data_IF_498863541127
#
_entry.id   IF_498863541127
#
_cell.length_a   1.000
_cell.length_b   1.000
_cell.length_c   1.000
_cell.angle_alpha   90.00
_cell.angle_beta   90.00
_cell.angle_gamma   90.00
#
_symmetry.space_group_name_H-M   'P 1'
#
loop_
_entity.id
_entity.type
_entity.pdbx_description
1 polymer ?
#
# COMPACT_ATOMS: atom_id res chain seq x y z
N UNK A 1 47.54 32.40 32.53
CA UNK A 1 47.49 30.86 32.23
C UNK A 1 45.71 30.61 32.01
N UNK A 2 44.96 30.97 32.66
CA UNK A 2 43.65 30.77 32.33
C UNK A 2 43.18 31.09 31.05
N UNK A 3 43.13 31.78 30.39
CA UNK A 3 43.14 32.29 28.66
C UNK A 3 43.37 31.08 27.90
N UNK A 4 43.93 30.02 28.55
CA UNK A 4 44.26 29.09 27.59
C UNK A 4 44.13 27.66 27.85
N UNK A 5 43.44 27.99 28.95
CA UNK A 5 42.58 26.49 29.42
C UNK A 5 41.28 26.97 28.22
N UNK A 6 40.80 27.86 28.26
CA UNK A 6 39.48 28.08 27.36
C UNK A 6 39.50 27.87 26.26
N UNK A 7 40.28 28.17 25.69
CA UNK A 7 40.87 28.02 24.34
C UNK A 7 41.22 26.70 23.94
N UNK A 8 41.59 26.17 24.32
CA UNK A 8 41.79 24.90 24.49
C UNK A 8 40.61 24.19 24.35
N UNK A 9 39.62 24.30 25.51
CA UNK A 9 38.01 23.51 25.56
C UNK A 9 37.55 23.93 24.57
N UNK A 10 37.53 24.89 24.21
CA UNK A 10 36.55 25.62 23.14
C UNK A 10 37.29 24.80 21.74
N UNK A 11 38.26 24.58 21.20
CA UNK A 11 39.17 23.95 19.98
C UNK A 11 38.59 22.22 20.14
N UNK A 12 38.57 21.87 21.45
CA UNK A 12 38.37 20.45 21.83
C UNK A 12 36.67 20.30 21.16
N UNK A 13 35.82 21.55 22.46
CA UNK A 13 34.23 21.11 21.75
C UNK A 13 33.81 21.38 20.16
N UNK A 14 34.16 22.14 19.85
CA UNK A 14 34.21 22.47 18.40
C UNK A 14 34.51 21.54 17.48
N UNK A 15 35.68 20.42 17.97
CA UNK A 15 36.11 19.01 17.37
C UNK A 15 35.32 18.46 17.18
N UNK A 16 34.73 18.26 18.38
CA UNK A 16 33.73 16.78 19.25
C UNK A 16 32.42 17.03 18.52
N UNK A 17 32.04 18.33 17.72
CA UNK A 17 30.61 19.01 17.37
C UNK A 17 30.74 18.42 15.92
N UNK A 18 32.00 18.39 14.71
CA UNK A 18 32.17 18.10 13.65
C UNK A 18 32.17 16.82 12.90
N UNK A 19 31.61 15.72 13.90
CA UNK A 19 31.46 14.68 13.64
C UNK A 19 29.82 13.70 13.91
N UNK A 20 28.97 14.84 14.22
CA UNK A 20 27.76 13.88 13.95
C UNK A 20 27.37 13.77 12.42
N UNK A 21 28.27 12.14 11.98
CA UNK A 21 27.28 12.26 11.06
C UNK A 21 25.75 11.13 11.17
N UNK A 22 25.13 12.24 11.12
CA UNK A 22 23.87 11.53 10.55
C UNK A 22 23.62 10.88 10.03
N UNK A 23 24.49 9.29 9.68
CA UNK A 23 23.84 8.32 9.36
C UNK A 23 21.86 7.76 8.68
N UNK A 24 21.79 9.24 7.69
CA UNK A 24 20.33 9.09 6.94
C UNK A 24 20.43 7.28 6.76
N UNK A 25 20.34 6.48 6.99
CA UNK A 25 19.84 5.15 6.58
C UNK A 25 19.33 4.91 5.23
N UNK A 26 19.53 5.19 4.01
CA UNK A 26 19.09 5.47 2.72
C UNK A 26 18.59 4.19 2.65
N UNK A 27 17.15 3.86 3.05
CA UNK A 27 16.52 2.73 2.32
C UNK A 27 17.00 1.92 0.73
N UNK A 28 16.72 0.75 0.92
CA UNK A 28 17.02 0.10 -0.28
C UNK A 28 15.78 0.10 -1.36
N UNK A 29 15.75 0.66 -2.13
CA UNK A 29 14.95 0.36 -3.41
C UNK A 29 14.91 -0.53 -4.23
N UNK A 30 13.65 -1.15 -3.82
CA UNK A 30 13.51 -2.55 -4.85
C UNK A 30 12.60 -2.40 -5.99
N UNK A 31 12.67 -1.15 -6.41
CA UNK A 31 12.31 -0.86 -7.65
C UNK A 31 11.06 0.05 -8.09
N UNK A 32 10.07 -0.25 -9.61
CA UNK A 32 9.54 1.00 -9.80
C UNK A 32 7.95 0.00 -9.69
N UNK A 33 6.92 0.82 -9.23
CA UNK A 33 5.38 -0.02 -9.40
C UNK A 33 4.81 -0.46 -10.58
N UNK A 34 4.26 -1.64 -11.08
CA UNK A 34 3.87 -1.81 -12.71
C UNK A 34 2.81 -0.98 -12.15
N UNK A 35 1.92 -1.01 -13.66
CA UNK A 35 0.40 -0.31 -13.76
C UNK A 35 0.15 -1.05 -14.71
N UNK A 36 -1.71 -1.49 -14.74
CA UNK A 36 -1.80 -2.08 -15.07
C UNK A 36 -3.55 -0.68 -15.89
N UNK A 37 -4.03 -0.11 -14.69
CA UNK A 37 -5.12 1.18 -14.93
C UNK A 37 -4.46 2.31 -13.93
N UNK A 38 -5.39 2.88 -14.16
CA UNK A 38 -5.62 4.54 -13.26
C UNK A 38 -4.27 5.05 -13.08
N UNK A 39 -3.10 5.06 -14.02
CA UNK A 39 -2.26 5.41 -13.72
C UNK A 39 -0.98 5.38 -12.79
N UNK A 40 -1.48 4.15 -12.67
CA UNK A 40 -0.53 4.03 -10.87
C UNK A 40 1.53 4.23 -11.43
N UNK A 41 2.34 5.01 -10.76
CA UNK A 41 3.63 4.92 -10.93
C UNK A 41 3.72 5.20 -8.98
N UNK A 42 5.23 4.94 -9.10
CA UNK A 42 5.77 5.11 -8.14
C UNK A 42 7.33 4.53 -7.95
N UNK A 43 8.23 4.98 -7.14
CA UNK A 43 9.48 4.14 -6.95
C UNK A 43 9.47 3.69 -5.24
N UNK A 44 9.59 2.32 -5.30
CA UNK A 44 9.61 1.90 -3.75
C UNK A 44 11.04 1.30 -3.03
N UNK A 45 10.87 1.85 -2.22
CA UNK A 45 12.01 1.90 -1.04
C UNK A 45 11.43 0.79 0.30
N UNK A 46 12.50 0.24 0.89
CA UNK A 46 12.33 -0.60 1.80
C UNK A 46 13.48 0.09 2.83
N UNK A 47 12.75 0.27 3.88
CA UNK A 47 13.32 1.43 4.70
C UNK A 47 13.61 0.69 6.29
N UNK A 48 12.51 -0.19 6.51
CA UNK A 48 13.38 -1.11 7.65
C UNK A 48 12.51 -2.24 7.19
N UNK A 49 12.19 -3.14 8.59
CA UNK A 49 11.65 -4.32 8.54
C UNK A 49 9.85 -4.10 7.97
N UNK A 50 9.24 -2.99 9.03
CA UNK A 50 7.69 -3.08 8.15
C UNK A 50 7.14 -1.39 7.64
N UNK A 51 8.35 -0.60 7.79
CA UNK A 51 8.76 0.58 6.84
C UNK A 51 8.86 0.00 5.30
N UNK A 52 7.62 0.74 4.14
CA UNK A 52 7.97 0.91 2.74
C UNK A 52 7.93 2.81 2.84
N UNK A 53 8.56 3.62 1.91
CA UNK A 53 8.61 4.43 0.99
C UNK A 53 8.13 4.21 -0.52
N UNK A 54 7.17 5.14 -0.68
CA UNK A 54 6.84 5.23 -2.12
C UNK A 54 6.62 6.94 -2.47
N UNK A 55 8.11 6.94 -3.52
CA UNK A 55 8.41 8.15 -4.23
C UNK A 55 7.71 7.92 -5.19
N UNK A 56 7.19 9.48 -5.77
CA UNK A 56 6.53 9.96 -6.95
C UNK A 56 4.80 8.86 -7.36
N UNK A 57 4.65 8.63 -6.43
CA UNK A 57 3.16 8.14 -6.06
C UNK A 57 2.06 8.76 -6.76
N UNK A 58 1.51 7.94 -8.07
CA UNK A 58 0.64 8.59 -8.76
C UNK A 58 -0.63 7.20 -9.13
N UNK A 59 -1.67 7.73 -9.02
CA UNK A 59 -3.08 7.18 -8.71
C UNK A 59 -4.44 8.15 -8.88
N UNK A 60 -4.80 8.39 -10.12
CA UNK A 60 -6.21 8.94 -10.24
C UNK A 60 -7.06 9.23 -9.58
N UNK A 61 -7.18 8.00 -8.33
CA UNK A 61 -8.13 7.82 -7.02
C UNK A 61 -9.86 7.46 -7.95
N UNK A 62 -10.17 7.09 -9.22
CA UNK A 62 -11.30 6.97 -9.62
C UNK A 62 -11.80 5.33 -9.38
N UNK A 63 -11.11 4.33 -9.25
CA UNK A 63 -11.28 3.46 -8.91
C UNK A 63 -12.19 2.91 -7.57
N UNK A 64 -13.56 2.56 -7.42
CA UNK A 64 -14.51 2.77 -6.01
C UNK A 64 -14.42 2.20 -4.98
N UNK A 65 -13.41 1.46 -5.18
CA UNK A 65 -13.44 0.60 -3.86
C UNK A 65 -12.13 0.33 -3.70
N UNK A 66 -10.79 0.92 -3.92
CA UNK A 66 -9.48 1.04 -3.98
C UNK A 66 -8.63 1.05 -2.29
N UNK A 67 -7.78 0.03 -2.05
CA UNK A 67 -6.93 -0.07 -0.85
C UNK A 67 -5.36 0.00 -1.68
N UNK A 68 -4.33 -0.25 -0.46
CA UNK A 68 -2.81 -0.83 -0.64
C UNK A 68 -3.86 -1.95 -0.04
N UNK A 69 -2.97 -3.13 -0.59
CA UNK A 69 -2.73 -4.37 -0.29
C UNK A 69 -1.59 -5.01 -0.74
N UNK A 70 -1.05 -5.40 0.71
CA UNK A 70 -0.26 -6.60 0.50
C UNK A 70 -0.45 -8.41 1.05
N UNK A 71 -0.03 -9.22 -0.01
CA UNK A 71 0.35 -10.51 0.64
C UNK A 71 0.99 -11.71 -0.09
N UNK A 72 0.59 -13.35 -0.38
CA UNK A 72 1.75 -13.78 -0.96
C UNK A 72 1.33 -14.28 -2.05
N UNK A 73 2.05 -14.98 -2.97
CA UNK A 73 1.82 -15.73 -4.22
C UNK A 73 2.26 -14.98 -5.27
N UNK A 74 2.24 -14.81 -6.27
CA UNK A 74 2.49 -14.71 -7.77
C UNK A 74 1.75 -14.32 -8.66
N UNK A 75 0.76 -14.61 -8.32
CA UNK A 75 -0.86 -13.89 -9.06
C UNK A 75 -0.98 -12.68 -8.97
N UNK A 76 0.09 -11.67 -8.21
CA UNK A 76 -0.21 -10.13 -8.38
C UNK A 76 0.69 -9.59 -9.48
N UNK A 77 1.01 -10.03 -10.68
CA UNK A 77 1.23 -9.94 -11.87
C UNK A 77 0.14 -9.64 -13.12
N UNK A 78 -1.46 -10.52 -12.47
CA UNK A 78 -2.72 -10.21 -12.99
C UNK A 78 -3.39 -9.29 -12.94
N UNK A 79 -3.60 -8.29 -13.89
CA UNK A 79 -4.73 -7.94 -13.69
C UNK A 79 -6.47 -7.82 -13.09
N UNK A 80 -6.93 -8.55 -13.93
CA UNK A 80 -8.35 -9.38 -13.15
C UNK A 80 -7.73 -10.74 -12.60
N UNK A 81 -8.14 -10.48 -11.02
CA UNK A 81 -7.50 -11.62 -10.42
C UNK A 81 -7.85 -11.52 -8.72
N UNK A 82 -8.06 -12.60 -7.94
CA UNK A 82 -8.19 -12.50 -6.57
C UNK A 82 -7.33 -12.28 -5.76
N UNK A 83 -7.10 -11.64 -5.28
CA UNK A 83 -5.67 -11.46 -4.50
C UNK A 83 -5.88 -11.99 -2.87
N UNK A 84 -5.02 -13.00 -2.66
CA UNK A 84 -4.82 -13.27 -1.12
C UNK A 84 -3.82 -12.19 -0.68
N UNK A 85 -4.61 -11.54 -0.51
CA UNK A 85 -3.74 -9.94 0.74
C UNK A 85 -4.92 -9.66 1.83
N UNK A 86 -3.69 -8.74 2.49
CA UNK A 86 -4.29 -7.98 3.48
C UNK A 86 -4.55 -6.30 3.11
N UNK A 87 -5.22 -5.72 4.14
CA UNK A 87 -5.31 -4.90 3.19
C UNK A 87 -4.50 -3.77 4.70
N UNK A 88 -3.60 -3.07 3.60
CA UNK A 88 -2.63 -1.82 4.52
C UNK A 88 -3.61 -0.61 4.91
N UNK A 89 -2.79 -0.09 5.88
CA UNK A 89 -3.11 1.28 5.97
C UNK A 89 -2.93 2.10 5.13
N UNK A 90 -3.22 3.25 5.20
CA UNK A 90 -2.53 4.24 4.45
C UNK A 90 -1.50 5.14 4.82
N UNK A 91 -1.16 6.28 4.20
CA UNK A 91 0.04 7.06 5.10
C UNK A 91 -0.21 7.66 5.92
N UNK A 92 -1.76 7.58 6.81
CA UNK A 92 -1.91 8.56 7.71
C UNK A 92 -2.55 6.99 9.00
N UNK A 93 -2.10 6.27 8.51
CA UNK A 93 -2.67 5.10 9.09
C UNK A 93 -4.64 5.00 9.31
N UNK A 94 -4.74 5.42 7.61
CA UNK A 94 -6.15 5.28 7.99
C UNK A 94 -7.05 3.80 7.18
N UNK A 95 -7.94 3.31 7.40
CA UNK A 95 -8.62 2.37 6.67
C UNK A 95 -9.94 2.57 6.03
N UNK A 96 -9.13 3.64 5.01
CA UNK A 96 -10.62 3.83 4.26
C UNK A 96 -9.70 3.72 2.49
N UNK A 97 -10.91 3.88 1.40
CA UNK A 97 -10.54 3.62 0.68
C UNK A 97 -9.54 4.90 -0.36
N UNK A 98 -8.24 4.85 -1.40
CA UNK A 98 -7.23 5.44 -1.15
C UNK A 98 -8.03 6.55 -2.15
N UNK A 99 -7.35 7.66 -1.86
CA UNK A 99 -7.31 8.94 -2.49
C UNK A 99 -6.76 8.80 -4.19
N UNK A 100 -6.81 10.19 -4.74
CA UNK A 100 -5.90 10.41 -6.15
C UNK A 100 -4.53 11.09 -4.98
N UNK A 101 -3.50 10.21 -5.92
CA UNK A 101 -1.75 10.60 -5.57
C UNK A 101 -1.61 11.41 -6.64
N UNK A 102 -1.11 12.71 -6.62
CA UNK A 102 -0.28 13.49 -7.57
C UNK A 102 1.21 12.94 -7.57
N UNK A 103 1.86 12.16 -7.46
CA UNK A 103 3.37 12.26 -7.66
C UNK A 103 3.96 12.79 -6.07
N UNK A 104 3.19 12.53 -5.10
CA UNK A 104 3.54 12.61 -3.81
C UNK A 104 4.32 11.55 -3.21
N UNK A 105 5.67 11.54 -2.34
CA UNK A 105 6.41 10.61 -1.31
C UNK A 105 5.28 10.40 0.07
N UNK A 106 5.25 8.78 -0.02
CA UNK A 106 4.52 8.48 0.96
C UNK A 106 5.13 7.63 2.08
N UNK A 107 5.07 7.13 3.05
CA UNK A 107 5.79 6.28 3.96
C UNK A 107 4.05 5.30 4.32
N UNK A 108 4.18 3.77 4.19
CA UNK A 108 3.96 2.80 4.99
C UNK A 108 4.30 2.46 5.14
N UNK A 109 3.08 1.87 6.88
CA UNK A 109 3.58 0.91 7.79
C UNK A 109 3.11 -0.20 7.91
N UNK A 110 3.64 -1.26 7.07
CA UNK A 110 2.77 -2.61 6.93
C UNK A 110 2.83 -3.26 8.49
N UNK A 111 1.16 -4.00 8.33
CA UNK A 111 1.18 -4.79 9.56
C UNK A 111 1.79 -5.89 10.05
N UNK A 112 2.50 -6.56 8.97
CA UNK A 112 3.62 -7.55 9.65
C UNK A 112 5.17 -6.99 8.66
N UNK A 113 6.11 -7.98 9.06
CA UNK A 113 7.29 -7.54 8.22
C UNK A 113 7.13 -7.95 6.73
N UNK A 114 7.89 -6.84 5.81
CA UNK A 114 8.06 -6.66 4.41
C UNK A 114 8.28 -8.22 3.86
N UNK A 115 9.24 -9.02 4.58
CA UNK A 115 9.51 -10.35 4.46
C UNK A 115 8.10 -11.38 4.28
N UNK A 116 7.39 -10.83 4.86
CA UNK A 116 5.78 -11.58 5.31
C UNK A 116 5.02 -11.78 3.77
N UNK A 117 5.77 -10.84 3.31
CA UNK A 117 4.96 -10.69 2.12
C UNK A 117 5.42 -10.86 0.60
N UNK A 118 4.80 -11.15 -0.37
CA UNK A 118 5.49 -11.31 -1.89
C UNK A 118 4.98 -10.08 -2.91
N UNK A 119 4.21 -9.06 -2.53
CA UNK A 119 3.93 -8.18 -3.06
C UNK A 119 3.36 -7.17 -2.72
N UNK A 120 2.92 -6.02 -3.27
CA UNK A 120 1.87 -4.46 -2.71
C UNK A 120 1.43 -4.15 -3.78
N UNK A 121 0.24 -3.84 -3.28
CA UNK A 121 -0.79 -3.40 -4.55
C UNK A 121 -1.23 -2.02 -4.47
N UNK A 122 -1.88 -1.47 -5.12
CA UNK A 122 -3.35 -0.88 -5.44
C UNK A 122 -4.20 -1.75 -6.41
N UNK A 123 -5.21 -2.41 -4.85
CA UNK A 123 -5.91 -2.71 -5.45
C UNK A 123 -7.45 -2.65 -5.28
N UNK A 124 -8.78 -2.88 -6.19
CA UNK A 124 -9.68 -2.63 -6.51
C UNK A 124 -10.82 -3.75 -5.61
N UNK A 125 -11.03 -4.15 -4.51
CA UNK A 125 -11.34 -5.25 -3.89
C UNK A 125 -13.02 -5.24 -4.66
N UNK A 126 -13.67 -4.01 -4.87
CA UNK A 126 -14.74 -4.37 -5.34
C UNK A 126 -15.32 -5.20 -6.41
N UNK A 127 -14.27 -5.24 -7.40
CA UNK A 127 -13.93 -5.84 -8.64
C UNK A 127 -12.95 -6.39 -9.00
N UNK A 128 -12.02 -7.34 -8.20
CA UNK A 128 -10.97 -7.83 -8.04
C UNK A 128 -10.09 -7.30 -9.37
N UNK A 129 -9.60 -5.90 -9.05
CA UNK A 129 -9.24 -5.43 -10.08
C UNK A 129 -7.57 -4.55 -9.90
N UNK A 130 -6.42 -5.27 -9.85
CA UNK A 130 -5.48 -5.21 -9.52
C UNK A 130 -4.57 -3.81 -10.60
N UNK A 131 -4.83 -2.59 -10.31
CA UNK A 131 -3.88 -1.53 -10.77
C UNK A 131 -2.88 -1.15 -11.08
N UNK A 132 -2.04 -1.55 -10.52
CA UNK A 132 -0.58 -1.65 -9.92
C UNK A 132 -0.21 -1.87 -9.12
N UNK A 133 1.26 -2.68 -8.81
CA UNK A 133 1.83 -3.36 -7.75
C UNK A 133 3.46 -3.46 -8.05
N UNK A 134 4.27 -3.87 -7.03
CA UNK A 134 5.39 -3.95 -6.68
C UNK A 134 5.06 -5.59 -6.54
N UNK A 135 6.11 -6.24 -6.72
CA UNK A 135 6.31 -7.46 -6.07
C UNK A 135 8.08 -7.34 -5.01
N UNK A 136 7.73 -7.67 -3.76
CA UNK A 136 8.79 -7.90 -2.89
C UNK A 136 9.98 -8.86 -3.21
N UNK A 137 11.29 -8.59 -3.20
CA UNK A 137 12.42 -9.86 -3.81
C UNK A 137 12.67 -10.63 -2.57
N UNK A 138 12.97 -11.75 -2.87
CA UNK A 138 13.27 -12.46 -1.34
C UNK A 138 14.99 -12.21 -0.99
N UNK A 139 15.84 -11.77 -1.68
CA UNK A 139 16.93 -10.99 -1.22
C UNK A 139 16.97 -9.64 -1.00
N UNK A 140 16.28 -9.25 -0.25
CA UNK A 140 15.67 -7.71 -0.09
C UNK A 140 16.80 -7.79 1.54
N UNK A 141 18.08 -6.52 1.43
CA UNK A 141 18.52 -6.27 2.53
C UNK A 141 18.16 -5.22 2.94
N UNK A 142 17.12 -5.77 4.51
CA UNK A 142 16.57 -4.89 5.28
C UNK A 142 17.56 -4.00 6.11
N UNK A 143 17.40 -2.47 5.79
CA UNK A 143 17.93 -1.71 6.87
C UNK A 143 17.73 -1.90 7.65
N UNK A 144 18.81 -1.97 8.86
CA UNK A 144 18.94 -2.37 10.18
C UNK A 144 18.56 -0.97 10.72
N UNK A 145 17.49 -0.37 11.44
CA UNK A 145 17.22 0.44 12.06
C UNK A 145 18.15 0.59 13.66
N UNK A 146 19.00 1.47 14.06
CA UNK A 146 19.69 1.84 15.26
C UNK A 146 18.84 1.99 16.49
N UNK A 147 17.51 1.66 15.89
CA UNK A 147 16.63 2.38 17.30
C UNK A 147 14.91 1.60 16.89
N UNK A 148 15.25 0.27 16.60
CA UNK A 148 14.20 -0.61 16.61
C UNK A 148 13.60 -1.10 18.29
N UNK A 149 14.58 -0.75 18.75
CA UNK A 149 14.46 -1.12 20.29
C UNK A 149 13.47 -0.05 20.86
N UNK A 150 12.94 1.12 20.51
CA UNK A 150 11.86 2.08 20.95
C UNK A 150 11.19 2.04 20.22
N UNK A 151 11.05 2.09 19.03
CA UNK A 151 10.24 1.82 17.86
C UNK A 151 9.30 0.44 18.30
N UNK A 152 9.39 0.13 19.22
CA UNK A 152 8.68 -1.01 19.14
C UNK A 152 6.55 -0.82 18.97
N UNK A 153 6.38 -1.51 17.66
CA UNK A 153 5.34 -1.49 17.35
C UNK A 153 3.94 -0.56 18.48
N UNK A 154 3.91 0.83 17.35
CA UNK A 154 2.46 0.60 17.22
C UNK A 154 2.20 -0.23 16.35
N UNK A 155 1.58 -1.48 16.43
CA UNK A 155 1.22 -2.99 15.90
C UNK A 155 -0.32 -2.12 14.93
N UNK A 156 0.80 -1.60 13.85
CA UNK A 156 -0.45 -0.87 12.70
C UNK A 156 -0.94 -2.62 12.21
N UNK A 157 -2.30 -2.33 12.75
CA UNK A 157 -3.13 -3.69 12.51
C UNK A 157 -3.81 -3.59 11.14
N UNK A 158 -3.70 -5.07 10.27
CA UNK A 158 -4.72 -4.27 8.93
C UNK A 158 -5.82 -4.09 9.18
N UNK A 159 -6.29 -3.60 8.05
CA UNK A 159 -7.93 -3.10 7.91
C UNK A 159 -8.71 -4.50 7.90
N UNK A 160 -9.25 -4.57 8.78
CA UNK A 160 -10.62 -5.45 9.06
C UNK A 160 -11.76 -5.25 8.66
N UNK A 161 -12.54 -5.38 7.75
CA UNK A 161 -14.23 -5.44 7.40
C UNK A 161 -13.90 -4.11 6.74
N UNK A 162 -13.15 -3.94 5.69
CA UNK A 162 -13.41 -2.80 5.06
C UNK A 162 -14.46 -2.67 4.06
N UNK A 163 -15.39 -1.87 4.63
CA UNK A 163 -16.49 -1.27 3.32
C UNK A 163 -16.29 -1.49 2.19
N UNK A 164 -16.62 -2.19 1.12
CA UNK A 164 -16.03 -2.52 -0.26
C UNK A 164 -17.57 -1.35 -1.57
N UNK A 165 -18.39 -1.30 -0.18
CA UNK A 165 -20.06 -0.73 -1.02
C UNK A 165 -20.04 0.76 -0.21
N UNK A 166 -19.25 1.23 0.83
CA UNK A 166 -19.06 2.66 0.54
C UNK A 166 -19.53 3.90 -0.18
N UNK A 167 -18.59 3.41 -1.47
CA UNK A 167 -18.94 3.95 -2.92
C UNK A 167 -20.70 4.15 -3.48
N UNK A 168 -21.50 3.03 -2.99
CA UNK A 168 -22.39 3.52 -3.83
C UNK A 168 -23.83 4.45 -3.25
N UNK A 169 -23.22 5.44 -2.22
CA UNK A 169 -24.09 6.91 -1.95
C UNK A 169 -23.52 7.48 -2.59
N UNK A 170 -22.26 7.54 -3.23
CA UNK A 170 -22.06 8.84 -4.53
C UNK A 170 -22.93 8.17 -5.58
N UNK A 171 -24.01 8.53 -6.19
CA UNK A 171 -24.42 8.77 -7.39
C UNK A 171 -23.03 8.33 -8.36
N UNK A 172 -23.14 7.23 -9.23
CA UNK A 172 -21.94 6.84 -10.14
C UNK A 172 -21.93 7.86 -11.24
N UNK A 173 -21.08 8.86 -11.59
CA UNK A 173 -21.42 9.16 -12.67
C UNK A 173 -20.49 9.35 -13.75
N UNK A 174 -21.12 7.99 -14.38
CA UNK A 174 -20.60 7.35 -15.32
C UNK A 174 -21.13 7.54 -16.73
N UNK A 175 -20.19 7.61 -17.16
CA UNK A 175 -19.93 8.01 -18.49
C UNK A 175 -19.01 7.13 -19.37
N UNK A 176 -18.60 6.64 -20.40
CA UNK A 176 -18.85 5.33 -20.56
C UNK A 176 -17.44 4.06 -21.06
N UNK A 177 -17.41 3.01 -21.14
CA UNK A 177 -16.57 2.02 -21.89
C UNK A 177 -15.18 1.58 -21.44
N UNK A 178 -14.99 0.28 -21.55
CA UNK A 178 -15.51 -0.52 -22.09
C UNK A 178 -16.70 -1.74 -21.06
N UNK A 179 -17.65 -1.66 -21.01
CA UNK A 179 -18.35 -2.95 -20.88
C UNK A 179 -18.34 -2.95 -19.41
N UNK A 180 -19.57 -2.37 -18.77
CA UNK A 180 -19.61 -3.22 -17.22
C UNK A 180 -20.69 -4.60 -17.64
N UNK A 181 -19.72 -5.23 -17.27
CA UNK A 181 -20.39 -6.51 -17.34
C UNK A 181 -21.78 -7.06 -16.76
N UNK A 182 -22.59 -6.73 -18.18
CA UNK A 182 -23.97 -7.92 -17.96
C UNK A 182 -23.35 -9.51 -17.51
N UNK A 183 -23.54 -9.65 -15.73
CA UNK A 183 -23.22 -11.25 -15.65
C UNK A 183 -25.01 -11.44 -16.00
N UNK A 184 -25.23 -12.59 -16.98
CA UNK A 184 -26.61 -13.26 -17.50
C UNK A 184 -26.90 -12.98 -15.99
N UNK A 185 -28.29 -12.79 -15.33
CA UNK A 185 -28.94 -13.11 -14.16
C UNK A 185 -29.10 -14.52 -14.32
N UNK A 186 -28.49 -15.08 -13.61
CA UNK A 186 -28.75 -16.60 -13.54
C UNK A 186 -30.07 -16.78 -12.46
N UNK A 187 -31.18 -17.34 -13.32
CA UNK A 187 -32.09 -18.28 -13.11
C UNK A 187 -33.01 -17.33 -11.92
N UNK A 188 -33.86 -16.87 -12.62
CA UNK A 188 -35.36 -17.09 -11.74
C UNK A 188 -35.86 -18.43 -12.78
N UNK A 189 -35.76 -19.52 -11.54
CA UNK A 189 -36.33 -20.56 -12.20
C UNK A 189 -38.12 -20.13 -12.07
N UNK A 190 -38.39 -20.05 -12.71
CA UNK A 190 -40.23 -19.93 -12.82
C UNK A 190 -40.30 -20.85 -12.39
N UNK A 191 -41.04 -20.97 -11.45
CA UNK A 191 -42.07 -21.75 -10.78
C UNK A 191 -43.14 -22.01 -11.54
N UNK A 192 -43.05 -23.33 -12.49
CA UNK A 192 -44.49 -23.70 -13.52
C UNK A 192 -45.10 -24.29 -11.92
N UNK A 193 -45.89 -23.79 -11.70
CA UNK A 193 -47.49 -24.00 -11.34
C UNK A 193 -47.86 -25.37 -11.67
N UNK A 194 -48.18 -26.66 -11.65
CA UNK A 194 -48.66 -27.78 -11.91
C UNK A 194 -50.22 -27.43 -11.83
N UNK A 195 -51.13 -27.16 -12.61
CA UNK A 195 -52.48 -27.13 -12.86
C UNK A 195 -53.19 -28.57 -13.52
N UNK A 196 -52.62 -29.39 -11.55
CA UNK A 196 -53.66 -30.83 -11.56
C UNK A 196 -55.22 -30.43 -11.71
N UNK A 197 -55.69 -30.02 -13.07
CA UNK A 197 -57.43 -30.03 -12.66
C UNK A 197 -57.96 -31.29 -13.80
N UNK A 198 -58.73 -32.12 -12.93
CA UNK A 198 -59.60 -33.41 -13.29
C UNK A 198 -60.49 -32.73 -14.51
N UNK A 199 -60.45 -34.29 -15.18
CA UNK A 199 -61.72 -34.63 -15.92
C UNK A 199 -61.94 -35.82 -16.94
#
# INVERSE_FOLDING_TARGET
MLKLLFTSITLKLSLLILHLDIASSKGMEIGRMHSFMHGVKGYVSVMDETTIQINGLTYDGEGPGSWFVAGKGDDYIKEFVDLDGIVVPDEKNRCTQLRRYSGETITLTLPGKVTDYDYLSIYCLKFNHNFGYIGFPDDMKIPATENSQWRTQKNVQACEGVDTDAAENREPTCVPWPACWDKPDGDEEDDIDGEDDEE
#
